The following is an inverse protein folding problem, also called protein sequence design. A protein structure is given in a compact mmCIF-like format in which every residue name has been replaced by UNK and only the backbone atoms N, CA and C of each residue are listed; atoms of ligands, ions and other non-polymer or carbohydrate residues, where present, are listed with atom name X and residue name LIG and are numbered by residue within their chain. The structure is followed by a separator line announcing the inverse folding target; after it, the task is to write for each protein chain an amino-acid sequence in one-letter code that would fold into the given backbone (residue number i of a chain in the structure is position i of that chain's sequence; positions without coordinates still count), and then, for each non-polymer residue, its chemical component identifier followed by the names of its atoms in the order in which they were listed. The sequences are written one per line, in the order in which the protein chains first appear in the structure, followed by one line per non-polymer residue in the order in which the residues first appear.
data_IF_065395533573
#
_entry.id   IF_065395533573
#
_cell.length_a   1.000
_cell.length_b   1.000
_cell.length_c   1.000
_cell.angle_alpha   90.00
_cell.angle_beta   90.00
_cell.angle_gamma   90.00
#
_symmetry.space_group_name_H-M   'P 1'
#
loop_
_entity.id
_entity.type
_entity.pdbx_description
1 polymer ?
#
# COMPACT_ATOMS: atom_id res chain seq x y z
N UNK A 1 -10.44 -1.03 16.05
CA UNK A 1 -9.27 -0.34 15.65
C UNK A 1 -8.22 -0.70 14.37
N UNK A 2 -8.27 -0.06 13.32
CA UNK A 2 -7.50 -0.72 11.81
C UNK A 2 -6.03 0.16 11.63
N UNK A 3 -4.93 -0.76 11.90
CA UNK A 3 -3.80 -0.93 12.33
C UNK A 3 -3.10 -1.66 10.83
N UNK A 4 -3.72 -2.51 9.91
CA UNK A 4 -2.71 -3.62 9.54
C UNK A 4 -3.67 -3.58 7.69
N UNK A 5 -4.66 -3.39 7.83
CA UNK A 5 -5.37 -2.81 6.35
C UNK A 5 -5.41 -2.08 5.66
N UNK A 6 -4.71 -0.96 5.46
CA UNK A 6 -4.16 -0.45 4.59
C UNK A 6 -3.36 -1.24 3.27
N UNK A 7 -3.52 -0.94 1.73
CA UNK A 7 -3.07 -1.76 1.10
C UNK A 7 -3.24 -0.70 0.18
N UNK A 8 -2.42 -0.84 -0.73
CA UNK A 8 -1.75 -0.40 -2.00
C UNK A 8 -2.21 -1.35 -3.28
N UNK A 9 -2.73 -0.87 -4.15
CA UNK A 9 -2.67 -1.35 -5.43
C UNK A 9 -2.22 -0.81 -7.04
N UNK A 10 -1.81 -1.46 -7.55
CA UNK A 10 -0.94 -0.44 -8.58
C UNK A 10 -1.82 -1.32 -9.87
N UNK A 11 -1.95 -0.63 -11.22
CA UNK A 11 -2.42 -1.06 -12.59
C UNK A 11 -1.29 -0.49 -13.50
N UNK A 12 -0.48 -1.07 -14.70
CA UNK A 12 0.36 -1.05 -15.37
C UNK A 12 -0.58 -0.55 -16.69
N UNK A 13 -0.40 0.17 -17.28
CA UNK A 13 -0.69 0.21 -18.95
C UNK A 13 0.52 -0.41 -19.50
N UNK A 14 -0.54 -1.71 -20.37
CA UNK A 14 0.36 -2.50 -21.47
C UNK A 14 0.23 -2.58 -22.92
N UNK A 15 0.75 -1.89 -23.91
CA UNK A 15 0.36 -0.96 -25.17
C UNK A 15 0.17 -2.41 -25.69
N UNK A 16 -1.18 -2.04 -26.69
CA UNK A 16 -2.18 -3.26 -27.08
C UNK A 16 -3.14 -4.12 -26.05
N UNK A 17 -2.80 -4.12 -25.00
CA UNK A 17 -3.52 -4.40 -23.62
C UNK A 17 -4.34 -3.73 -23.04
N UNK A 18 -4.11 -2.71 -22.89
CA UNK A 18 -4.68 -1.62 -21.63
C UNK A 18 -4.38 -1.61 -20.55
N UNK A 19 -4.96 -1.03 -19.58
CA UNK A 19 -4.68 -1.63 -18.39
C UNK A 19 -4.83 -2.97 -17.06
N UNK A 20 -3.79 -3.56 -17.02
CA UNK A 20 -3.77 -4.37 -16.25
C UNK A 20 -3.26 -4.69 -14.47
N UNK A 21 -4.33 -4.90 -14.28
CA UNK A 21 -4.21 -4.93 -12.69
C UNK A 21 -2.90 -5.84 -12.46
N UNK A 22 -2.12 -5.06 -11.24
CA UNK A 22 -1.03 -5.99 -10.38
C UNK A 22 -0.85 -5.56 -9.13
N UNK A 23 -0.35 -6.78 -8.57
CA UNK A 23 -0.28 -6.51 -6.84
C UNK A 23 1.21 -7.29 -6.05
N UNK A 24 2.09 -6.49 -6.77
CA UNK A 24 4.03 -6.45 -6.09
C UNK A 24 3.39 -6.35 -4.43
N UNK A 25 2.93 -5.89 -4.17
CA UNK A 25 2.41 -5.69 -2.14
C UNK A 25 1.84 -6.71 -1.82
N UNK A 26 1.15 -7.33 -2.40
CA UNK A 26 0.49 -9.00 -1.63
C UNK A 26 1.65 -10.30 -2.12
N UNK A 27 2.41 -10.48 -3.44
CA UNK A 27 3.63 -10.87 -3.52
C UNK A 27 4.15 -10.95 -2.75
N UNK A 28 4.95 -9.22 -2.05
CA UNK A 28 6.21 -8.67 -1.00
C UNK A 28 5.26 -9.72 0.51
N UNK A 29 4.24 -9.75 0.31
CA UNK A 29 3.49 -10.17 1.80
C UNK A 29 3.58 -11.46 2.16
N UNK A 30 3.71 -12.14 0.64
CA UNK A 30 4.18 -13.69 1.15
C UNK A 30 5.55 -13.77 1.08
N UNK A 31 6.04 -13.22 0.43
CA UNK A 31 7.77 -12.96 1.45
C UNK A 31 8.25 -12.69 2.00
N UNK A 32 7.49 -11.93 3.16
CA UNK A 32 7.72 -11.68 4.67
C UNK A 32 7.25 -12.29 5.49
N UNK A 33 5.56 -13.03 5.42
CA UNK A 33 4.93 -12.63 6.24
C UNK A 33 4.46 -14.64 6.43
N UNK A 34 4.75 -15.37 5.52
CA UNK A 34 4.21 -16.67 4.87
C UNK A 34 4.73 -17.84 6.39
N UNK A 35 6.03 -17.54 6.14
CA UNK A 35 7.26 -18.26 7.02
C UNK A 35 8.06 -17.45 8.02
N UNK A 36 8.18 -17.77 9.14
CA UNK A 36 8.80 -17.52 10.42
C UNK A 36 10.11 -16.18 9.89
N UNK A 37 11.12 -17.04 8.53
CA UNK A 37 12.10 -16.37 8.74
C UNK A 37 11.98 -15.49 7.11
N UNK A 38 10.78 -15.68 6.21
CA UNK A 38 10.25 -15.32 4.74
C UNK A 38 10.81 -16.36 3.31
N UNK A 39 10.28 -16.23 2.38
CA UNK A 39 10.64 -17.14 1.23
C UNK A 39 11.12 -15.58 0.69
N UNK A 40 12.41 -16.92 0.01
CA UNK A 40 13.02 -16.11 -1.74
C UNK A 40 11.96 -16.01 -2.31
N UNK A 41 12.50 -14.73 -3.94
CA UNK A 41 11.82 -14.25 -4.67
C UNK A 41 11.69 -15.79 -5.41
N UNK A 42 12.21 -16.80 -5.18
CA UNK A 42 12.34 -17.82 -6.44
C UNK A 42 11.63 -19.00 -5.72
N UNK A 43 10.80 -18.62 -4.32
CA UNK A 43 10.24 -19.86 -3.53
C UNK A 43 8.94 -20.07 -4.28
N UNK A 44 8.73 -21.03 -5.20
CA UNK A 44 7.78 -21.70 -5.96
C UNK A 44 6.41 -21.41 -5.68
N UNK A 45 5.77 -20.98 -4.27
CA UNK A 45 4.93 -19.98 -3.65
C UNK A 45 4.49 -18.75 -4.04
N UNK A 46 5.98 -17.84 -4.21
CA UNK A 46 5.84 -16.25 -4.70
C UNK A 46 5.67 -16.60 -6.18
N UNK A 47 6.49 -17.65 -6.52
CA UNK A 47 6.86 -17.36 -8.05
C UNK A 47 5.31 -17.57 -8.70
N UNK A 48 4.34 -18.67 -8.19
CA UNK A 48 2.77 -18.70 -8.22
C UNK A 48 2.04 -17.44 -7.80
N UNK A 49 2.08 -17.00 -6.84
CA UNK A 49 1.46 -15.40 -6.54
C UNK A 49 1.72 -14.09 -7.45
N UNK A 50 3.00 -14.46 -7.79
CA UNK A 50 3.34 -13.53 -8.99
C UNK A 50 2.76 -13.34 -9.83
N UNK A 51 2.72 -14.23 -10.65
CA UNK A 51 2.03 -15.13 -12.15
C UNK A 51 0.44 -14.65 -11.73
N UNK A 52 -0.24 -15.40 -10.61
CA UNK A 52 -1.22 -14.94 -10.24
C UNK A 52 -1.50 -13.22 -10.29
N UNK A 53 -0.67 -12.77 -9.15
CA UNK A 53 -1.15 -11.27 -9.19
C UNK A 53 -0.85 -10.46 -10.27
N UNK A 54 -0.50 -10.85 -11.37
CA UNK A 54 -0.21 -10.54 -12.66
C UNK A 54 -1.29 -10.22 -13.83
N UNK A 55 -2.04 -9.37 -13.73
CA UNK A 55 -3.60 -9.02 -14.53
C UNK A 55 -4.35 -9.69 -12.91
N UNK A 56 -4.36 -9.26 -12.10
CA UNK A 56 -5.81 -9.94 -10.92
C UNK A 56 -5.02 -8.94 -9.49
N UNK A 57 -6.12 -8.66 -8.88
CA UNK A 57 -6.12 -8.42 -7.50
C UNK A 57 -7.19 -9.12 -6.40
N UNK A 58 -7.20 -8.83 -5.13
CA UNK A 58 -8.25 -9.30 -4.64
C UNK A 58 -9.66 -7.87 -4.86
N UNK A 59 -10.71 -8.46 -4.98
CA UNK A 59 -11.94 -7.80 -4.95
C UNK A 59 -12.68 -6.97 -3.76
N UNK A 60 -12.40 -7.31 -2.66
CA UNK A 60 -13.40 -7.28 -1.28
C UNK A 60 -12.20 -5.75 -1.09
N UNK A 61 -11.93 -4.70 -1.81
CA UNK A 61 -11.76 -3.47 -1.07
C UNK A 61 -12.23 -2.17 -1.49
N UNK A 62 -12.16 -0.96 -1.08
CA UNK A 62 -12.71 0.18 -1.67
C UNK A 62 -11.56 1.09 -1.85
N UNK A 63 -11.47 1.71 -2.72
CA UNK A 63 -10.56 3.02 -3.49
C UNK A 63 -11.19 3.99 -2.19
N UNK A 64 -9.93 4.57 -1.14
CA UNK A 64 -10.05 5.61 -0.74
C UNK A 64 -9.86 6.54 -1.18
N UNK A 65 -8.34 6.87 -1.82
CA UNK A 65 -7.85 7.58 -3.21
C UNK A 65 -6.95 7.09 -4.12
N UNK A 66 -7.40 7.80 -4.93
CA UNK A 66 -5.97 7.77 -6.06
C UNK A 66 -5.04 8.73 -6.34
N UNK A 67 -4.34 9.33 -6.55
CA UNK A 67 -3.14 10.01 -7.05
C UNK A 67 -1.99 9.69 -7.49
N UNK A 68 -1.53 10.84 -8.40
CA UNK A 68 0.21 11.02 -7.89
C UNK A 68 0.73 12.83 -7.54
N UNK A 69 2.12 13.23 -7.01
CA UNK A 69 2.01 13.81 -6.63
C UNK A 69 1.55 15.22 -5.70
N UNK A 70 0.97 14.50 -4.80
CA UNK A 70 -0.42 15.05 -3.88
C UNK A 70 0.38 16.05 -3.08
N UNK A 71 0.08 17.41 -3.11
CA UNK A 71 0.90 18.35 -2.21
C UNK A 71 -0.49 18.10 -0.90
N UNK A 72 0.00 17.65 0.16
CA UNK A 72 -0.96 17.93 0.87
C UNK A 72 -1.10 19.37 1.81
N UNK A 73 -2.53 19.79 2.47
CA UNK A 73 -2.38 21.05 2.96
C UNK A 73 -1.98 21.06 4.27
N UNK A 74 -0.93 22.22 4.13
CA UNK A 74 -0.73 23.08 5.14
C UNK A 74 0.91 22.93 5.18
N UNK A 75 1.50 21.10 4.49
CA UNK A 75 2.56 20.76 4.74
C UNK A 75 3.85 21.95 4.05
N UNK A 76 4.71 21.35 4.98
CA UNK A 76 6.26 22.20 4.25
C UNK A 76 7.07 21.59 3.40
N UNK A 77 6.60 19.96 3.90
CA UNK A 77 7.49 18.99 2.39
C UNK A 77 7.24 19.12 1.87
N UNK A 78 7.97 18.31 0.68
CA UNK A 78 7.96 18.00 -0.83
C UNK A 78 5.72 17.52 -0.95
N UNK A 79 5.64 17.36 -2.28
CA UNK A 79 5.12 16.64 -2.56
C UNK A 79 4.76 15.30 -2.47
N UNK A 80 4.01 14.33 -2.31
CA UNK A 80 4.00 13.01 -2.07
C UNK A 80 4.05 12.08 -3.21
N UNK A 81 4.88 11.83 -3.78
CA UNK A 81 4.27 10.56 -4.99
C UNK A 81 3.31 9.66 -4.84
N UNK A 82 2.67 9.24 -3.86
CA UNK A 82 0.85 8.50 -3.18
C UNK A 82 0.95 8.67 -2.12
N UNK A 83 -0.40 8.50 -1.13
CA UNK A 83 -0.77 8.35 -0.36
C UNK A 83 -1.25 7.28 0.02
N UNK A 84 -0.31 6.65 1.12
CA UNK A 84 -1.12 5.08 1.28
C UNK A 84 -1.19 5.17 3.41
N UNK A 85 -0.23 5.73 3.62
CA UNK A 85 0.09 6.17 4.73
C UNK A 85 0.19 7.22 5.91
N UNK A 86 -1.18 7.11 7.19
CA UNK A 86 -0.56 8.61 7.68
C UNK A 86 0.82 9.79 7.57
N UNK A 87 0.90 11.03 7.43
CA UNK A 87 1.69 11.73 7.08
C UNK A 87 1.69 12.74 8.13
N UNK A 88 3.11 12.77 8.71
CA UNK A 88 2.91 13.71 10.07
C UNK A 88 4.65 14.29 9.65
N UNK A 89 4.26 15.45 10.04
CA UNK A 89 5.41 16.95 10.16
C UNK A 89 5.47 17.41 11.54
N UNK A 90 6.57 17.42 11.89
CA UNK A 90 7.36 17.88 13.11
C UNK A 90 8.49 18.75 12.99
N UNK A 91 8.59 20.64 13.55
CA UNK A 91 9.16 21.06 13.63
C UNK A 91 9.95 21.43 11.92
N UNK A 92 9.10 21.02 11.15
CA UNK A 92 9.17 21.04 9.32
C UNK A 92 10.17 20.02 9.07
N UNK A 93 10.25 18.97 10.13
CA UNK A 93 10.56 17.36 9.63
C UNK A 93 9.26 16.65 8.93
N UNK A 94 8.87 16.09 8.31
CA UNK A 94 8.35 15.20 7.54
C UNK A 94 8.65 13.68 7.98
N UNK A 95 8.03 12.90 9.20
CA UNK A 95 8.33 11.39 9.61
C UNK A 95 8.34 10.67 8.86
N UNK A 96 8.99 9.57 8.91
CA UNK A 96 8.86 8.26 7.91
C UNK A 96 7.69 7.67 8.85
N UNK A 97 6.81 7.50 7.49
CA UNK A 97 5.48 7.16 7.57
C UNK A 97 5.82 5.16 8.00
N UNK A 98 6.91 4.76 7.12
CA UNK A 98 6.91 3.32 7.66
C UNK A 98 8.27 3.07 8.56
N UNK A 99 8.43 3.66 9.57
CA UNK A 99 9.05 3.75 10.80
C UNK A 99 7.60 3.38 12.04
N UNK A 100 7.17 2.43 12.27
CA UNK A 100 6.29 1.69 12.83
C UNK A 100 6.41 1.46 14.26
N UNK A 101 7.91 2.24 14.73
CA UNK A 101 7.82 1.93 16.46
C UNK A 101 8.10 3.10 16.54
N UNK A 102 8.71 4.61 15.95
CA UNK A 102 8.89 5.97 16.02
C UNK A 102 7.27 6.63 15.48
N UNK A 103 6.61 5.95 14.59
CA UNK A 103 5.60 6.78 14.15
C UNK A 103 4.29 6.09 14.20
N UNK A 104 3.60 6.03 15.66
CA UNK A 104 2.15 5.15 15.97
C UNK A 104 1.28 6.22 15.73
N UNK A 105 0.03 5.65 15.18
CA UNK A 105 -1.35 6.18 14.28
C UNK A 105 -2.14 4.69 15.05
N UNK A 106 -3.55 5.28 15.50
CA UNK A 106 -4.89 4.34 15.48
C UNK A 106 -5.82 5.54 14.64
N UNK A 107 -6.29 4.57 13.32
CA UNK A 107 -7.67 4.44 12.64
C UNK A 107 -8.91 3.80 13.17
N UNK A 108 -9.91 4.44 13.84
CA UNK A 108 -11.23 3.97 13.72
C UNK A 108 -12.10 4.08 12.72
N UNK A 109 -13.24 3.30 12.51
CA UNK A 109 -14.25 3.62 11.44
C UNK A 109 -15.16 3.00 12.48
N UNK A 110 -16.68 4.00 12.12
CA UNK A 110 -18.29 3.50 12.88
C UNK A 110 -19.02 4.00 11.30
N UNK A 111 -20.25 3.16 11.58
CA UNK A 111 -21.29 3.03 10.50
C UNK A 111 -21.73 4.55 11.24
N UNK A 112 -22.48 5.04 9.83
CA UNK A 112 -23.21 6.26 9.86
C UNK A 112 -24.71 5.72 9.04
N UNK A 113 -25.72 5.63 10.19
CA UNK A 113 -27.11 5.73 9.35
C UNK A 113 -27.24 6.66 9.01
N UNK A 114 -27.78 6.90 7.33
CA UNK A 114 -28.61 8.27 6.70
C UNK A 114 -29.79 7.35 6.45
#
# INVERSE_FOLDING_TARGET
VITKAQHCRAEIYLDGIGWVATDPADVRKVMLEEEKDGLPAEDPRVAAVRQKLFGSWEGNWIAFNDGSDIALPSAQGPELGFLMYPQAEVASIRLDCLDADAFRYAMTAREITI
#
